data_IF_702277047646
#
_entry.id   IF_702277047646
#
_cell.length_a   1.000
_cell.length_b   1.000
_cell.length_c   1.000
_cell.angle_alpha   90.00
_cell.angle_beta   90.00
_cell.angle_gamma   90.00
#
_symmetry.space_group_name_H-M   'P 1'
#
loop_
_entity.id
_entity.type
_entity.pdbx_description
1 polymer ?
#
# COMPACT_ATOMS: atom_id res chain seq x y z
N UNK A 1 -30.01 38.12 14.03
CA UNK A 1 -29.94 38.51 12.37
C UNK A 1 -29.22 37.14 12.01
N UNK A 2 -29.79 36.16 11.15
CA UNK A 2 -29.03 35.19 10.43
C UNK A 2 -28.32 35.87 9.09
N UNK A 3 -27.01 35.86 8.91
CA UNK A 3 -25.86 35.90 7.87
C UNK A 3 -25.86 34.99 6.83
N UNK A 4 -26.89 34.65 6.20
CA UNK A 4 -26.39 33.55 4.60
C UNK A 4 -25.84 34.26 4.36
N UNK A 5 -24.47 33.42 4.60
CA UNK A 5 -23.37 33.03 3.83
C UNK A 5 -23.23 32.42 2.22
N UNK A 6 -23.33 33.36 1.26
CA UNK A 6 -23.43 33.68 0.06
C UNK A 6 -22.00 32.44 -0.78
N UNK A 7 -22.50 31.15 -0.70
CA UNK A 7 -21.83 30.75 -2.09
C UNK A 7 -20.27 30.51 -1.79
N UNK A 8 -19.77 29.56 -0.81
CA UNK A 8 -18.37 29.21 -1.10
C UNK A 8 -18.40 28.93 -2.54
N UNK A 9 -17.36 29.62 -3.55
CA UNK A 9 -17.31 29.42 -4.77
C UNK A 9 -15.99 28.32 -4.21
N UNK A 10 -15.93 26.92 -4.88
CA UNK A 10 -14.91 25.77 -4.80
C UNK A 10 -14.21 26.41 -5.68
N UNK A 11 -12.94 27.38 -5.32
CA UNK A 11 -11.72 27.62 -5.44
C UNK A 11 -10.79 26.55 -6.25
N UNK A 12 -10.37 26.11 -7.31
CA UNK A 12 -9.22 25.63 -7.48
C UNK A 12 -7.97 26.27 -6.93
N UNK A 13 -7.26 24.79 -6.37
CA UNK A 13 -5.79 25.42 -6.14
C UNK A 13 -5.39 24.09 -6.30
N UNK A 14 -4.25 25.26 -7.29
CA UNK A 14 -3.04 23.77 -7.72
C UNK A 14 -1.92 23.76 -6.93
N UNK A 15 -1.60 22.44 -6.21
CA UNK A 15 -0.52 22.25 -5.32
C UNK A 15 -0.21 20.69 -6.22
N UNK A 16 1.42 21.05 -5.82
CA UNK A 16 2.28 19.46 -6.38
C UNK A 16 2.53 18.87 -4.89
N UNK A 17 1.97 17.43 -5.26
CA UNK A 17 2.00 16.37 -4.33
C UNK A 17 2.98 16.45 -3.71
N UNK A 18 4.29 16.53 -4.00
CA UNK A 18 5.75 16.43 -3.41
C UNK A 18 6.06 17.42 -2.05
N UNK A 19 4.85 18.90 -2.49
CA UNK A 19 4.65 19.53 -1.43
C UNK A 19 3.78 19.67 -0.21
N UNK A 20 3.28 18.75 -0.12
CA UNK A 20 2.28 18.28 1.02
C UNK A 20 3.07 16.99 1.86
N UNK A 21 4.19 16.64 1.54
CA UNK A 21 4.85 15.99 2.71
C UNK A 21 6.60 16.90 3.01
N UNK A 22 6.43 17.56 4.66
CA UNK A 22 7.33 17.87 4.58
C UNK A 22 9.06 17.60 4.43
N UNK A 23 9.82 18.18 4.29
CA UNK A 23 10.84 17.87 4.20
C UNK A 23 12.11 16.92 4.88
N UNK A 24 11.36 17.19 6.27
CA UNK A 24 12.38 16.64 7.40
C UNK A 24 11.32 15.10 7.75
N UNK A 25 10.62 15.34 6.58
CA UNK A 25 9.88 13.65 7.08
C UNK A 25 10.36 12.59 7.26
N UNK A 26 10.22 11.31 7.92
CA UNK A 26 10.90 10.17 8.37
C UNK A 26 11.07 9.36 6.45
N UNK A 27 9.83 9.52 6.05
CA UNK A 27 9.83 8.74 5.52
C UNK A 27 10.87 9.04 3.76
N UNK A 28 11.28 10.36 3.84
CA UNK A 28 11.61 10.99 3.13
C UNK A 28 13.63 10.62 3.22
N UNK A 29 13.61 10.24 4.75
CA UNK A 29 15.21 9.81 4.84
C UNK A 29 15.09 8.54 4.63
N UNK A 30 13.70 7.93 5.19
CA UNK A 30 13.91 5.96 4.65
C UNK A 30 13.82 5.72 3.10
N UNK A 31 13.65 6.42 1.88
CA UNK A 31 13.55 6.35 0.68
C UNK A 31 14.70 6.80 0.07
N UNK A 32 15.86 8.06 0.64
CA UNK A 32 17.12 8.09 0.60
C UNK A 32 18.05 7.48 1.34
N UNK A 33 18.03 6.27 2.29
CA UNK A 33 18.57 5.60 2.73
C UNK A 33 18.43 4.27 2.58
N UNK A 34 17.42 3.64 2.18
CA UNK A 34 17.01 2.09 1.73
C UNK A 34 16.64 2.27 0.28
N UNK A 35 17.15 1.05 -0.47
CA UNK A 35 16.85 0.60 -1.42
C UNK A 35 16.04 -0.36 -1.35
N UNK A 36 14.65 -0.43 -1.97
CA UNK A 36 13.56 -1.47 -2.01
C UNK A 36 13.77 -2.26 -3.53
N UNK A 37 14.55 -2.21 -4.62
CA UNK A 37 14.47 -2.89 -5.50
C UNK A 37 15.26 -4.40 -5.18
N UNK A 38 15.94 -4.81 -3.91
CA UNK A 38 16.28 -6.33 -3.96
C UNK A 38 14.74 -7.23 -4.02
N UNK A 39 13.47 -6.55 -3.08
CA UNK A 39 12.32 -7.33 -2.60
C UNK A 39 12.01 -7.85 -4.35
N UNK A 40 12.26 -7.41 -5.81
CA UNK A 40 11.99 -7.68 -6.60
C UNK A 40 12.49 -9.32 -6.94
N UNK A 41 13.55 -9.22 -6.58
CA UNK A 41 15.06 -10.26 -6.15
C UNK A 41 13.99 -11.21 -5.60
N UNK A 42 14.04 -10.87 -4.13
CA UNK A 42 13.08 -12.29 -3.49
C UNK A 42 11.80 -13.01 -3.76
N UNK A 43 11.16 -11.70 -4.55
CA UNK A 43 9.70 -11.91 -5.07
C UNK A 43 9.61 -13.27 -6.43
N UNK A 44 10.61 -12.69 -7.17
CA UNK A 44 10.61 -13.02 -8.85
C UNK A 44 9.99 -14.54 -8.79
N UNK A 45 10.54 -15.37 -8.03
CA UNK A 45 9.90 -16.63 -8.44
C UNK A 45 8.29 -16.95 -7.85
N UNK A 46 7.53 -15.83 -7.13
CA UNK A 46 6.26 -16.23 -6.91
C UNK A 46 5.20 -15.60 -8.08
N UNK A 47 5.99 -14.28 -8.92
CA UNK A 47 5.35 -14.08 -9.87
C UNK A 47 5.61 -13.87 -11.03
N UNK A 48 4.20 -14.07 -11.89
CA UNK A 48 4.34 -14.52 -13.62
C UNK A 48 4.88 -13.25 -14.24
N UNK A 49 5.73 -13.22 -14.91
CA UNK A 49 6.53 -12.24 -15.94
C UNK A 49 5.62 -11.97 -16.49
N UNK A 50 4.90 -12.74 -17.64
CA UNK A 50 3.71 -12.14 -19.05
C UNK A 50 2.50 -12.85 -19.45
N UNK A 51 2.03 -13.62 -18.07
CA UNK A 51 0.65 -14.20 -18.15
C UNK A 51 -0.34 -13.63 -17.18
N UNK A 52 -1.48 -13.50 -17.28
CA UNK A 52 -2.28 -12.80 -16.29
C UNK A 52 -2.52 -11.41 -16.53
N UNK A 53 -3.17 -10.99 -15.26
CA UNK A 53 -3.31 -9.65 -15.24
C UNK A 53 -2.22 -9.69 -14.38
N UNK A 54 -1.81 -7.48 -14.68
CA UNK A 54 -0.62 -7.81 -14.44
C UNK A 54 -1.05 -7.26 -12.72
N UNK A 55 -0.04 -7.69 -11.63
CA UNK A 55 -0.36 -7.37 -10.02
C UNK A 55 -0.11 -6.03 -9.99
N UNK A 56 0.11 -6.05 -9.00
CA UNK A 56 0.70 -4.62 -8.60
C UNK A 56 2.07 -5.26 -7.85
N UNK A 57 3.23 -4.36 -7.92
CA UNK A 57 4.47 -4.03 -8.12
C UNK A 57 4.56 -4.78 -6.48
N UNK A 58 5.42 -5.57 -6.58
CA UNK A 58 5.75 -6.48 -5.16
C UNK A 58 6.67 -5.21 -4.25
N UNK A 59 7.61 -4.22 -4.47
CA UNK A 59 8.02 -3.02 -4.14
C UNK A 59 7.35 -2.19 -3.12
N UNK A 60 5.81 -1.82 -4.30
CA UNK A 60 4.82 -1.08 -4.14
C UNK A 60 4.26 -1.62 -3.01
N UNK A 61 3.85 -2.96 -3.06
CA UNK A 61 2.69 -3.86 -1.66
C UNK A 61 3.71 -3.52 -0.86
N UNK A 62 5.22 -3.99 -0.78
CA UNK A 62 5.66 -4.01 0.19
C UNK A 62 6.11 -2.13 1.19
N UNK A 63 5.76 -1.30 0.12
CA UNK A 63 6.32 0.22 1.24
C UNK A 63 4.86 0.24 1.36
N UNK A 64 3.70 0.23 0.76
CA UNK A 64 2.43 0.13 1.91
C UNK A 64 2.14 -0.27 3.24
N UNK A 65 2.48 -1.84 2.92
CA UNK A 65 2.89 -2.65 4.34
C UNK A 65 3.57 -1.89 5.25
N UNK A 66 5.03 -1.61 4.95
CA UNK A 66 5.88 -0.86 5.79
C UNK A 66 5.63 0.21 6.23
N UNK A 67 4.64 1.00 5.43
CA UNK A 67 4.48 2.72 6.03
C UNK A 67 3.13 2.11 7.05
N UNK A 68 2.34 1.19 6.87
CA UNK A 68 1.01 0.73 7.88
C UNK A 68 1.83 0.31 9.55
N UNK A 69 3.24 -0.28 8.96
CA UNK A 69 3.51 -0.59 10.64
C UNK A 69 4.54 0.44 10.93
N UNK A 70 5.25 1.34 9.94
CA UNK A 70 6.10 1.95 10.81
C UNK A 70 4.81 3.35 11.64
N UNK A 71 3.86 3.72 11.26
CA UNK A 71 2.90 4.74 11.86
C UNK A 71 1.53 3.75 12.46
N UNK A 72 1.94 2.20 13.11
CA UNK A 72 0.73 1.80 13.89
C UNK A 72 -0.54 2.12 13.48
N UNK A 73 -0.81 1.65 11.94
CA UNK A 73 -2.18 1.70 11.50
C UNK A 73 -2.95 0.15 11.92
N UNK A 74 -3.60 0.64 12.91
CA UNK A 74 -3.82 -0.78 13.42
C UNK A 74 -4.95 -1.87 12.54
N UNK A 75 -5.72 -0.87 11.42
CA UNK A 75 -6.33 -1.77 10.45
C UNK A 75 -5.43 -3.12 9.44
N UNK A 76 -3.86 -2.14 9.20
CA UNK A 76 -3.06 -3.09 8.37
C UNK A 76 -2.47 -4.22 9.57
N UNK A 77 -2.27 -3.99 10.46
CA UNK A 77 -1.79 -5.03 12.02
C UNK A 77 -2.84 -5.83 12.20
N UNK A 78 -4.08 -5.57 11.70
CA UNK A 78 -5.30 -6.66 11.93
C UNK A 78 -4.86 -7.50 10.61
N UNK A 79 -5.40 -6.72 9.30
CA UNK A 79 -4.99 -7.68 8.11
C UNK A 79 -3.23 -8.69 8.29
N UNK A 80 -1.96 -8.36 8.60
CA UNK A 80 -1.18 -8.57 8.76
C UNK A 80 -1.13 -9.78 9.73
N UNK A 81 -1.91 -9.81 11.18
CA UNK A 81 -1.90 -10.80 11.55
C UNK A 81 -3.06 -11.85 11.50
N UNK A 82 -3.94 -11.24 10.48
CA UNK A 82 -5.07 -12.39 9.80
C UNK A 82 -3.76 -13.26 8.59
N UNK A 83 -3.04 -12.68 8.11
CA UNK A 83 -2.53 -12.73 6.95
C UNK A 83 -1.04 -13.75 7.59
N UNK A 84 -0.93 -13.36 8.72
CA UNK A 84 -0.04 -14.43 9.44
C UNK A 84 -0.38 -16.16 9.90
N UNK A 85 -1.89 -15.82 10.17
CA UNK A 85 -2.60 -17.06 10.55
C UNK A 85 -2.88 -17.43 9.16
N UNK A 86 -1.91 -18.23 8.33
CA UNK A 86 -1.72 -19.02 7.51
C UNK A 86 -2.25 -20.93 8.02
N UNK A 87 -2.93 -21.05 8.73
CA UNK A 87 -2.93 -22.50 9.13
C UNK A 87 -3.64 -22.89 7.59
N UNK A 88 -2.74 -24.08 7.15
CA UNK A 88 -2.86 -24.03 6.10
C UNK A 88 -4.54 -24.74 5.84
N UNK A 89 -5.26 -24.19 4.64
CA UNK A 89 -6.64 -24.25 4.31
C UNK A 89 -6.30 -25.58 3.71
N UNK A 90 -6.20 -26.72 4.62
CA UNK A 90 -6.85 -28.07 3.84
C UNK A 90 -8.23 -28.16 3.80
N UNK A 91 -8.12 -27.92 2.25
CA UNK A 91 -9.83 -28.25 1.90
C UNK A 91 -9.57 -29.42 1.70
N UNK A 92 -10.92 -30.25 2.46
CA UNK A 92 -10.93 -31.47 2.12
C UNK A 92 -11.82 -31.27 0.67
N UNK A 93 -11.58 -32.09 -0.30
CA UNK A 93 -11.68 -32.51 -1.88
C UNK A 93 -13.09 -31.54 -2.69
N UNK A 94 -12.62 -30.65 -3.60
CA UNK A 94 -13.68 -30.72 -4.56
C UNK A 94 -12.85 -31.02 -5.92
N UNK A 95 -13.28 -32.09 -6.88
CA UNK A 95 -12.92 -32.26 -8.17
C UNK A 95 -13.25 -31.01 -8.84
N UNK A 96 -11.91 -30.82 -9.57
CA UNK A 96 -12.03 -29.79 -10.44
C UNK A 96 -12.94 -30.51 -11.97
N UNK A 97 -14.09 -29.19 -11.69
CA UNK A 97 -14.46 -29.25 -13.18
C UNK A 97 -13.80 -29.04 -14.34
N UNK A 98 -13.69 -29.60 -15.34
CA UNK A 98 -12.85 -29.43 -16.70
C UNK A 98 -13.07 -27.71 -17.34
#
# INVERSE_FOLDING_TARGET
MLTNNERKQNQLELVYIENLVPENHILRKIDKFIDFSFIRDLTKDLYCPDNGRPSVDPVVLFKMLFIGYLFGIRSFLVYSSAAADERPCVHPGRPMSL
#
